data_IF_261512044250
#
_entry.id   IF_261512044250
#
_cell.length_a   1.000
_cell.length_b   1.000
_cell.length_c   1.000
_cell.angle_alpha   90.00
_cell.angle_beta   90.00
_cell.angle_gamma   90.00
#
_symmetry.space_group_name_H-M   'P 1'
#
loop_
_entity.id
_entity.type
_entity.pdbx_description
1 polymer ?
#
# COMPACT_ATOMS: atom_id res chain seq x y z
N UNK A 1 7.42 21.87 28.85
CA UNK A 1 6.15 20.87 28.00
C UNK A 1 5.94 19.92 28.67
N UNK A 2 4.29 19.36 28.49
CA UNK A 2 4.06 18.12 28.91
C UNK A 2 3.54 17.10 28.37
N UNK A 3 3.42 16.09 28.39
CA UNK A 3 2.78 15.01 27.51
C UNK A 3 1.84 14.01 28.48
N UNK A 4 1.14 13.57 27.98
CA UNK A 4 0.24 12.72 28.81
C UNK A 4 -0.40 11.76 27.63
N UNK A 5 0.13 10.35 28.20
CA UNK A 5 0.23 8.99 27.31
C UNK A 5 -0.92 8.10 28.12
N UNK A 6 -2.07 7.81 27.13
CA UNK A 6 -2.87 6.95 28.02
C UNK A 6 -2.51 5.38 27.69
N UNK A 7 -1.82 4.34 28.30
CA UNK A 7 -1.06 3.02 28.18
C UNK A 7 -2.10 2.10 28.13
N UNK A 8 -3.15 1.11 27.08
CA UNK A 8 -3.50 0.12 27.05
C UNK A 8 -2.40 -1.31 27.68
N UNK A 9 -2.94 -1.87 28.68
CA UNK A 9 -1.91 -2.78 29.37
C UNK A 9 -2.09 -4.20 28.08
N UNK A 10 -3.20 -3.76 27.24
CA UNK A 10 -2.79 -5.34 26.55
C UNK A 10 -1.85 -4.95 25.23
N UNK A 11 -1.69 -4.20 24.94
CA UNK A 11 -0.71 -3.65 23.75
C UNK A 11 0.61 -3.52 23.56
N UNK A 12 1.09 -3.70 24.96
CA UNK A 12 2.89 -3.79 24.67
C UNK A 12 3.41 -5.10 25.49
N UNK A 13 3.09 -6.38 24.94
CA UNK A 13 3.22 -7.42 25.81
C UNK A 13 4.60 -8.41 25.05
N UNK A 14 5.49 -7.76 24.31
CA UNK A 14 6.95 -8.09 23.74
C UNK A 14 7.71 -7.06 24.25
N UNK A 15 8.92 -7.56 24.75
CA UNK A 15 10.02 -6.98 25.39
C UNK A 15 10.93 -5.89 25.04
N UNK A 16 10.68 -5.90 23.20
CA UNK A 16 10.95 -5.14 22.28
C UNK A 16 10.40 -3.98 22.56
N UNK A 17 9.05 -4.09 23.07
CA UNK A 17 7.89 -2.73 22.84
C UNK A 17 8.26 -1.81 23.76
N UNK A 18 8.62 -2.62 25.15
CA UNK A 18 8.75 -2.42 26.20
C UNK A 18 10.21 -1.03 26.22
N UNK A 19 11.12 -1.92 25.79
CA UNK A 19 12.40 -1.52 25.48
C UNK A 19 12.11 0.03 24.48
N UNK A 20 11.54 -0.06 23.45
CA UNK A 20 11.25 0.95 23.00
C UNK A 20 10.53 2.31 23.27
N UNK A 21 9.46 1.97 24.36
CA UNK A 21 9.02 3.07 24.65
C UNK A 21 9.75 3.50 26.22
N UNK A 22 10.40 2.56 26.88
CA UNK A 22 11.22 3.69 27.50
C UNK A 22 12.57 3.98 26.99
N UNK A 23 12.97 3.54 25.43
CA UNK A 23 13.67 4.78 24.74
C UNK A 23 13.02 5.86 24.37
N UNK A 24 12.13 5.88 23.90
CA UNK A 24 10.93 7.12 23.46
C UNK A 24 10.84 8.17 24.96
N UNK A 25 10.63 7.49 25.78
CA UNK A 25 10.15 8.10 26.59
C UNK A 25 11.54 9.05 27.64
N UNK A 26 12.85 8.31 27.66
CA UNK A 26 13.83 8.99 27.91
C UNK A 26 14.40 10.05 27.31
N UNK A 27 14.37 9.69 25.21
CA UNK A 27 14.21 10.85 24.49
C UNK A 27 13.55 12.29 24.63
N UNK A 28 12.53 12.01 24.83
CA UNK A 28 11.42 12.84 24.84
C UNK A 28 11.77 13.95 26.33
N UNK A 29 12.14 13.39 27.56
CA UNK A 29 12.47 13.72 28.51
C UNK A 29 13.75 14.83 28.56
N UNK A 30 14.19 14.12 28.20
CA UNK A 30 16.31 14.51 27.62
C UNK A 30 16.12 16.15 26.46
N UNK A 31 14.94 15.78 25.91
CA UNK A 31 14.54 17.17 25.12
C UNK A 31 13.56 18.26 26.09
N UNK A 32 13.19 17.53 26.99
CA UNK A 32 12.79 18.84 28.01
C UNK A 32 11.28 18.75 28.12
N UNK A 33 10.55 17.64 27.75
CA UNK A 33 8.96 16.92 27.90
C UNK A 33 8.98 16.13 29.69
N UNK A 34 7.89 16.99 30.40
CA UNK A 34 7.63 15.77 31.06
C UNK A 34 6.21 14.88 30.82
N UNK A 35 6.42 13.53 30.46
CA UNK A 35 5.37 12.51 30.34
C UNK A 35 5.02 12.29 31.72
N UNK A 36 3.40 12.71 31.34
CA UNK A 36 2.38 11.16 32.54
C UNK A 36 2.04 10.38 31.68
N UNK A 37 2.09 9.51 32.78
CA UNK A 37 1.57 8.14 32.00
C UNK A 37 0.39 7.64 32.57
N UNK A 38 -0.80 7.26 32.00
CA UNK A 38 -2.57 6.75 32.73
C UNK A 38 -2.22 5.25 32.48
N UNK A 39 -1.91 4.71 33.26
CA UNK A 39 -1.78 2.71 32.62
C UNK A 39 -3.34 2.56 32.55
N UNK A 40 -3.97 1.67 31.85
CA UNK A 40 -5.35 1.30 31.46
C UNK A 40 -5.81 0.67 32.62
N UNK A 41 -4.83 0.02 33.76
CA UNK A 41 -5.59 -1.06 34.62
C UNK A 41 -5.72 0.14 35.92
N UNK A 42 -4.53 0.96 36.44
CA UNK A 42 -4.66 2.08 37.24
C UNK A 42 -6.21 3.32 36.92
N UNK A 43 -6.49 3.49 35.72
CA UNK A 43 -7.32 4.24 35.48
C UNK A 43 -9.18 3.28 35.58
N UNK A 44 -8.82 2.29 35.23
CA UNK A 44 -10.09 1.48 35.48
C UNK A 44 -10.25 1.44 37.06
N UNK A 45 -8.98 0.95 37.67
CA UNK A 45 -9.49 0.93 39.31
C UNK A 45 -10.29 1.95 39.57
N UNK A 46 -9.65 3.16 39.44
CA UNK A 46 -10.25 4.45 40.15
C UNK A 46 -10.04 5.50 39.39
N UNK A 47 -10.78 5.63 38.49
CA UNK A 47 -10.66 7.10 37.55
C UNK A 47 -10.43 8.52 37.82
N UNK A 48 -11.25 8.41 38.61
CA UNK A 48 -11.47 9.77 39.87
C UNK A 48 -9.83 9.73 40.43
N UNK A 49 -8.87 9.12 40.96
CA UNK A 49 -7.70 9.63 41.68
C UNK A 49 -7.14 9.10 40.35
N UNK A 50 -6.88 8.76 39.27
CA UNK A 50 -6.05 8.66 38.30
C UNK A 50 -6.17 10.27 37.44
N UNK A 51 -6.81 10.96 37.14
CA UNK A 51 -7.30 12.23 36.88
C UNK A 51 -6.49 13.41 38.21
N UNK A 52 -6.69 13.14 39.29
CA UNK A 52 -6.44 13.68 40.31
C UNK A 52 -4.71 13.69 40.12
N UNK A 53 -3.93 12.84 40.40
CA UNK A 53 -2.84 12.53 40.14
C UNK A 53 -2.45 12.78 38.86
N UNK A 54 -3.27 13.29 38.02
CA UNK A 54 -2.64 13.80 36.31
C UNK A 54 -2.84 15.12 36.36
N UNK A 55 -3.85 15.99 36.96
CA UNK A 55 -4.47 17.63 37.29
C UNK A 55 -2.80 17.85 38.06
N UNK A 56 -2.69 17.33 39.58
CA UNK A 56 -1.39 17.58 39.85
C UNK A 56 -0.21 17.56 39.22
N UNK A 57 0.18 16.54 38.35
CA UNK A 57 0.98 16.90 37.44
C UNK A 57 0.97 17.52 36.18
N UNK A 58 0.18 18.20 36.13
CA UNK A 58 -0.17 19.17 35.00
C UNK A 58 -0.02 20.42 35.97
N UNK A 59 -0.39 20.92 37.02
CA UNK A 59 -0.41 22.10 37.72
C UNK A 59 1.10 22.12 38.60
N UNK A 60 2.04 21.00 38.06
CA UNK A 60 3.47 21.18 38.97
C UNK A 60 4.47 21.67 38.09
N UNK A 61 3.97 21.01 36.67
CA UNK A 61 4.79 21.77 35.78
C UNK A 61 4.65 22.39 34.41
N UNK A 62 3.20 23.02 34.85
CA UNK A 62 2.78 24.05 34.04
C UNK A 62 3.19 24.85 35.00
N UNK A 63 3.62 26.62 34.28
CA UNK A 63 3.46 28.17 35.05
C UNK A 63 1.65 28.07 35.11
N UNK A 64 1.75 29.05 35.80
CA UNK A 64 0.37 30.04 36.01
C UNK A 64 0.13 30.62 35.37
N UNK A 65 -0.13 30.27 34.00
CA UNK A 65 -1.02 31.35 32.49
C UNK A 65 -1.90 31.76 33.19
N UNK A 66 -2.35 32.96 32.87
CA UNK A 66 -3.41 33.33 33.56
C UNK A 66 -4.78 33.04 32.36
N UNK A 67 -5.51 32.85 32.93
CA UNK A 67 -6.74 31.44 32.65
C UNK A 67 -7.27 32.89 32.02
N UNK A 68 -7.82 32.59 30.87
CA UNK A 68 -8.89 33.04 29.92
C UNK A 68 -10.19 31.95 30.23
N UNK A 69 -11.29 33.29 30.40
CA UNK A 69 -12.64 32.06 31.03
C UNK A 69 -13.23 32.01 29.15
N UNK A 70 -14.01 30.79 29.41
CA UNK A 70 -14.47 29.88 28.34
C UNK A 70 -15.65 30.91 27.38
N UNK A 71 -16.43 31.63 28.43
CA UNK A 71 -17.44 32.19 28.74
C UNK A 71 -17.55 33.56 27.06
N UNK A 72 -16.04 33.97 26.76
CA UNK A 72 -16.09 35.23 25.94
C UNK A 72 -16.35 34.40 24.26
N UNK A 73 -16.01 32.94 24.33
CA UNK A 73 -15.77 32.41 23.26
C UNK A 73 -17.01 32.01 22.50
N UNK A 74 -18.12 31.96 23.35
CA UNK A 74 -19.48 31.71 22.95
C UNK A 74 -20.04 32.90 22.14
N UNK A 75 -20.04 34.38 22.30
CA UNK A 75 -20.92 35.36 22.34
C UNK A 75 -21.03 36.07 20.95
N UNK A 76 -20.20 35.54 20.53
CA UNK A 76 -20.16 36.33 18.78
C UNK A 76 -20.79 35.42 17.60
N UNK A 77 -21.27 34.23 17.85
CA UNK A 77 -22.17 34.21 16.27
C UNK A 77 -23.76 33.49 16.70
N UNK A 78 -24.46 34.17 15.96
CA UNK A 78 -26.30 34.29 16.18
C UNK A 78 -26.71 33.08 16.51
N UNK A 79 -27.39 32.55 17.29
CA UNK A 79 -27.81 31.19 17.07
C UNK A 79 -29.28 31.23 16.51
N UNK A 80 -29.77 30.76 15.56
CA UNK A 80 -30.80 29.95 14.72
C UNK A 80 -31.24 29.38 15.92
N UNK A 81 -32.88 29.10 16.05
CA UNK A 81 -33.03 28.82 17.27
C UNK A 81 -33.83 26.79 16.76
N UNK A 82 -33.27 26.38 16.88
CA UNK A 82 -34.00 24.68 16.90
C UNK A 82 -34.52 24.54 18.27
N UNK A 83 -36.13 24.46 18.25
CA UNK A 83 -36.97 24.16 19.45
C UNK A 83 -36.45 22.89 19.76
N UNK A 84 -36.32 22.94 21.67
CA UNK A 84 -36.33 21.84 22.77
C UNK A 84 -37.60 20.92 22.85
N UNK A 85 -37.07 20.07 22.63
CA UNK A 85 -37.82 18.80 22.86
C UNK A 85 -37.01 17.82 23.92
N UNK A 86 -37.64 17.79 25.12
CA UNK A 86 -36.92 17.13 26.32
C UNK A 86 -36.88 15.64 26.13
N UNK A 87 -35.87 15.11 26.13
CA UNK A 87 -35.72 13.48 25.94
C UNK A 87 -34.23 13.15 26.82
N UNK A 88 -34.04 12.90 27.72
CA UNK A 88 -32.97 12.37 28.75
C UNK A 88 -32.88 11.23 27.59
N UNK A 89 -30.98 11.54 27.11
CA UNK A 89 -30.37 10.74 26.12
C UNK A 89 -29.29 9.96 27.59
N UNK A 90 -29.40 9.04 27.89
CA UNK A 90 -28.38 8.55 28.41
C UNK A 90 -27.33 7.86 27.43
N UNK A 91 -26.40 8.56 27.36
CA UNK A 91 -25.43 7.81 26.31
C UNK A 91 -24.89 6.66 26.85
N UNK A 92 -25.43 5.67 26.36
CA UNK A 92 -24.60 3.99 26.28
C UNK A 92 -23.45 4.19 25.44
N UNK A 93 -22.38 3.68 25.68
CA UNK A 93 -20.96 3.70 25.30
C UNK A 93 -20.90 2.11 24.25
N UNK A 94 -20.19 2.44 23.65
CA UNK A 94 -20.25 0.99 22.52
C UNK A 94 -20.08 -0.26 23.20
N UNK A 95 -19.34 -0.58 24.57
CA UNK A 95 -19.21 -1.38 25.44
C UNK A 95 -20.53 -2.05 25.97
N UNK A 96 -21.59 -1.29 26.48
CA UNK A 96 -22.42 -1.05 27.13
C UNK A 96 -23.56 -1.76 25.73
N UNK A 97 -23.26 -1.92 24.48
CA UNK A 97 -24.31 -2.62 23.72
C UNK A 97 -23.62 -3.72 23.58
N UNK A 98 -22.71 -4.17 23.54
CA UNK A 98 -22.31 -5.46 23.02
C UNK A 98 -22.18 -6.54 24.50
N UNK A 99 -22.43 -5.98 26.30
CA UNK A 99 -22.83 -6.73 26.91
C UNK A 99 -24.43 -6.91 26.68
N UNK A 100 -25.36 -6.29 26.20
CA UNK A 100 -26.63 -6.40 25.85
C UNK A 100 -26.99 -7.69 24.71
N UNK A 101 -25.86 -7.79 23.98
CA UNK A 101 -25.98 -9.20 22.68
C UNK A 101 -25.22 -10.39 23.21
N UNK A 102 -24.72 -10.21 24.82
CA UNK A 102 -24.01 -11.47 25.74
C UNK A 102 -25.02 -12.26 26.49
N UNK A 103 -26.50 -11.58 26.63
CA UNK A 103 -27.41 -11.98 27.77
C UNK A 103 -28.60 -12.45 27.00
N UNK A 104 -28.78 -13.03 25.18
CA UNK A 104 -29.29 -13.43 24.95
C UNK A 104 -29.07 -15.16 24.18
N UNK A 105 -27.88 -15.30 24.72
CA UNK A 105 -27.61 -16.95 23.99
C UNK A 105 -27.22 -17.85 24.96
N UNK A 106 -27.72 -17.63 26.09
CA UNK A 106 -28.41 -19.17 26.94
C UNK A 106 -29.68 -19.62 26.45
N UNK A 107 -29.59 -20.04 25.54
CA UNK A 107 -30.62 -21.54 25.31
C UNK A 107 -30.01 -21.98 24.15
N UNK A 108 -30.33 -23.50 24.21
CA UNK A 108 -30.18 -24.85 23.58
C UNK A 108 -28.63 -25.20 22.99
N UNK A 109 -27.83 -25.78 23.05
CA UNK A 109 -26.54 -26.32 22.98
C UNK A 109 -27.43 -27.73 22.15
N UNK A 110 -26.83 -27.75 20.46
CA UNK A 110 -26.87 -28.90 19.53
C UNK A 110 -25.77 -28.96 19.12
N UNK A 111 -25.26 -29.95 19.27
CA UNK A 111 -23.86 -30.64 18.62
C UNK A 111 -24.14 -31.37 16.93
N UNK A 112 -23.63 -30.76 16.37
CA UNK A 112 -23.39 -31.44 15.17
C UNK A 112 -22.46 -30.90 14.36
N UNK A 113 -21.59 -32.03 14.13
CA UNK A 113 -20.34 -31.97 13.10
C UNK A 113 -21.12 -31.97 11.62
N UNK A 114 -21.03 -30.51 11.13
CA UNK A 114 -21.01 -30.38 9.88
C UNK A 114 -19.77 -29.35 8.92
N UNK A 115 -19.10 -30.17 8.01
CA UNK A 115 -17.70 -29.87 7.18
C UNK A 115 -18.26 -28.75 6.43
N UNK A 116 -17.04 -27.94 6.70
CA UNK A 116 -16.95 -26.36 6.29
C UNK A 116 -16.86 -26.77 4.64
N UNK A 117 -17.95 -25.83 4.55
CA UNK A 117 -18.73 -25.41 3.30
C UNK A 117 -18.22 -23.87 3.12
N UNK A 118 -16.65 -23.55 2.80
CA UNK A 118 -16.77 -22.06 2.52
C UNK A 118 -17.94 -21.14 1.70
N UNK A 119 -18.68 -20.42 2.29
CA UNK A 119 -20.06 -19.91 1.44
C UNK A 119 -18.66 -18.45 0.71
N UNK A 120 -18.49 -18.79 0.03
CA UNK A 120 -18.25 -17.21 -0.63
C UNK A 120 -19.27 -16.36 -0.42
N UNK A 121 -19.19 -15.43 0.60
CA UNK A 121 -19.53 -14.23 0.79
C UNK A 121 -18.39 -13.28 0.06
N UNK A 122 -19.14 -12.61 -0.78
CA UNK A 122 -18.64 -11.76 -1.87
C UNK A 122 -18.00 -10.85 -0.88
N UNK A 123 -16.60 -10.36 -0.68
CA UNK A 123 -16.35 -9.31 -0.17
C UNK A 123 -16.32 -8.13 -0.66
N UNK A 124 -16.66 -7.27 0.37
CA UNK A 124 -17.58 -5.80 0.71
C UNK A 124 -16.37 -4.65 -0.33
N UNK A 125 -17.12 -4.22 -1.03
CA UNK A 125 -15.70 -2.59 -1.53
C UNK A 125 -16.15 -1.59 -0.65
N UNK A 126 -16.08 -1.28 0.39
CA UNK A 126 -15.65 0.11 1.11
C UNK A 126 -15.64 1.28 -0.12
N UNK A 127 -14.89 1.35 -0.49
CA UNK A 127 -14.50 2.75 -1.47
C UNK A 127 -13.09 2.75 -2.54
N UNK A 128 -13.11 3.15 -3.85
CA UNK A 128 -12.15 3.54 -4.65
C UNK A 128 -10.83 4.40 -4.02
N UNK A 129 -9.92 3.97 -4.22
CA UNK A 129 -8.71 5.04 -4.03
C UNK A 129 -8.65 5.16 -5.41
N UNK A 130 -8.67 6.37 -5.78
CA UNK A 130 -8.37 7.10 -7.15
C UNK A 130 -7.16 7.93 -6.91
N UNK A 131 -5.85 8.23 -8.02
CA UNK A 131 -4.72 8.72 -8.14
C UNK A 131 -4.74 9.10 -9.19
N UNK A 132 -4.43 10.49 -9.01
CA UNK A 132 -4.24 11.60 -10.33
C UNK A 132 -2.82 11.43 -10.87
N UNK A 133 -2.60 11.75 -12.42
CA UNK A 133 -1.34 12.00 -12.98
C UNK A 133 -0.45 12.88 -12.07
N UNK A 134 -1.56 13.92 -11.38
CA UNK A 134 -0.53 15.57 -10.37
C UNK A 134 -0.35 14.98 -8.98
N UNK A 135 -0.68 14.01 -8.35
CA UNK A 135 -0.49 13.82 -7.13
C UNK A 135 -2.02 14.03 -6.16
N UNK A 136 -3.18 14.26 -7.22
CA UNK A 136 -4.62 14.37 -6.28
C UNK A 136 -4.53 13.31 -6.57
N UNK A 137 -5.79 13.03 -5.17
CA UNK A 137 -6.44 11.19 -4.81
C UNK A 137 -8.27 11.95 -4.59
N UNK A 138 -8.57 11.23 -4.32
CA UNK A 138 -10.38 10.78 -3.98
C UNK A 138 -10.69 9.39 -3.92
N UNK A 139 -11.22 9.49 -2.46
CA UNK A 139 -12.09 8.10 -2.67
C UNK A 139 -13.13 8.44 -2.92
N UNK A 140 -13.91 7.23 -3.42
CA UNK A 140 -15.31 7.30 -4.10
C UNK A 140 -15.69 6.00 -4.01
N UNK A 141 -17.00 5.93 -4.00
CA UNK A 141 -18.06 4.58 -4.04
C UNK A 141 -17.34 3.53 -6.09
N UNK A 142 -16.91 4.38 -6.84
CA UNK A 142 -17.29 3.52 -8.52
C UNK A 142 -15.55 3.97 -8.73
N UNK A 143 -15.39 3.10 -9.17
CA UNK A 143 -14.10 2.98 -10.24
C UNK A 143 -13.81 4.38 -10.97
N UNK A 144 -12.62 5.05 -10.61
CA UNK A 144 -12.73 5.66 -11.92
C UNK A 144 -11.67 5.53 -13.19
N UNK A 145 -12.04 6.04 -14.22
CA UNK A 145 -11.66 5.31 -15.74
C UNK A 145 -10.65 6.60 -15.77
N UNK A 146 -10.41 7.98 -15.40
CA UNK A 146 -9.13 8.75 -15.65
C UNK A 146 -8.52 9.02 -14.60
N UNK A 147 -8.30 8.42 -13.17
CA UNK A 147 -7.07 8.91 -12.78
C UNK A 147 -6.38 7.06 -13.57
N UNK A 148 -4.50 7.55 -12.81
CA UNK A 148 -3.73 6.69 -13.26
C UNK A 148 -3.91 5.37 -12.29
N UNK A 149 -4.46 5.52 -11.42
CA UNK A 149 -4.96 4.69 -10.30
C UNK A 149 -6.21 4.93 -9.89
N UNK A 150 -7.20 3.54 -9.88
CA UNK A 150 -7.96 3.09 -9.22
C UNK A 150 -8.41 1.52 -9.02
N UNK A 151 -7.85 2.04 -7.14
CA UNK A 151 -8.10 0.90 -6.45
C UNK A 151 -8.76 0.53 -5.43
N UNK A 152 -9.77 -0.79 -5.48
CA UNK A 152 -10.97 -0.77 -4.60
C UNK A 152 -10.29 -1.01 -3.03
N UNK A 153 -10.81 -0.60 -2.22
CA UNK A 153 -10.48 -0.82 -0.56
C UNK A 153 -11.71 -1.96 -0.23
N UNK A 154 -10.98 -2.59 -0.06
CA UNK A 154 -12.69 -3.89 0.26
C UNK A 154 -12.63 -3.91 2.23
N UNK A 155 -13.45 -4.33 2.58
CA UNK A 155 -13.87 -4.58 4.46
C UNK A 155 -12.61 -5.06 4.71
N UNK A 156 -11.94 -6.53 4.41
CA UNK A 156 -10.87 -7.01 4.52
C UNK A 156 -9.58 -6.09 4.24
N UNK A 157 -9.66 -5.30 3.88
CA UNK A 157 -8.03 -4.56 3.36
C UNK A 157 -7.98 -3.27 5.10
N UNK A 158 -9.07 -2.99 5.48
CA UNK A 158 -9.31 -1.67 6.69
C UNK A 158 -8.18 -1.86 7.41
N UNK A 159 -7.40 -2.81 8.27
CA UNK A 159 -6.22 -3.03 9.05
C UNK A 159 -5.44 -3.06 8.09
N UNK A 160 -5.26 -3.37 6.90
CA UNK A 160 -4.16 -3.57 5.97
C UNK A 160 -3.33 -2.02 5.44
N UNK A 161 -2.63 -2.40 4.75
CA UNK A 161 -1.96 -0.68 4.09
C UNK A 161 -1.99 -0.61 2.69
N UNK A 162 -1.43 0.52 2.55
CA UNK A 162 -1.32 0.90 1.11
C UNK A 162 0.53 1.31 1.03
N UNK A 163 0.99 0.86 0.26
CA UNK A 163 2.08 0.64 -0.13
C UNK A 163 2.46 1.47 -1.97
N UNK A 164 3.56 2.54 -1.65
CA UNK A 164 3.78 3.00 -2.57
C UNK A 164 5.61 2.79 -2.37
N UNK A 165 5.69 2.44 -3.61
CA UNK A 165 6.83 2.13 -3.75
C UNK A 165 7.42 3.37 -5.09
N UNK A 166 8.64 3.38 -4.99
CA UNK A 166 9.38 4.63 -5.97
C UNK A 166 10.51 3.98 -6.41
N UNK A 167 10.78 4.98 -7.67
CA UNK A 167 12.24 4.41 -8.35
C UNK A 167 13.23 4.85 -7.59
N UNK A 168 13.26 5.65 -6.70
CA UNK A 168 14.49 6.25 -5.81
C UNK A 168 14.82 5.13 -4.81
N UNK A 169 14.27 4.28 -4.71
CA UNK A 169 14.26 3.09 -3.42
C UNK A 169 13.84 3.58 -2.66
N UNK A 170 12.69 3.99 -2.29
CA UNK A 170 11.89 4.36 -1.23
C UNK A 170 10.93 3.61 -1.06
N UNK A 171 10.37 3.34 0.03
CA UNK A 171 8.82 2.57 0.04
C UNK A 171 8.21 3.50 1.05
N UNK A 172 7.11 3.94 1.06
CA UNK A 172 6.09 4.66 2.03
C UNK A 172 5.17 3.79 1.92
N UNK A 173 4.62 3.44 3.19
CA UNK A 173 3.18 2.15 3.53
C UNK A 173 2.36 3.21 4.66
N UNK A 174 1.47 3.16 4.29
CA UNK A 174 -0.06 4.27 5.06
C UNK A 174 -0.78 3.34 5.22
N UNK A 175 -1.76 3.44 6.36
CA UNK A 175 -2.45 2.26 6.71
C UNK A 175 -4.56 2.71 6.34
N UNK A 176 -4.50 1.74 5.66
CA UNK A 176 -5.77 2.52 5.03
C UNK A 176 -6.80 2.39 6.50
N UNK A 177 -6.90 2.49 7.27
CA UNK A 177 -7.74 2.63 8.67
C UNK A 177 -7.85 4.79 8.25
N UNK A 178 -6.54 5.08 8.43
CA UNK A 178 -6.42 5.95 8.11
C UNK A 178 -6.84 7.02 6.63
N UNK A 179 -6.82 6.51 5.35
CA UNK A 179 -7.08 6.47 4.49
C UNK A 179 -8.89 6.52 4.41
N UNK A 180 -9.60 5.78 5.03
CA UNK A 180 -10.80 5.47 5.20
C UNK A 180 -12.14 6.43 5.94
N UNK A 181 -10.74 7.11 6.76
CA UNK A 181 -11.58 8.45 7.71
C UNK A 181 -11.73 9.85 6.77
N UNK A 182 -11.25 9.53 5.75
CA UNK A 182 -11.07 10.89 4.31
C UNK A 182 -12.61 11.13 3.69
N UNK A 183 -13.31 11.98 3.80
CA UNK A 183 -14.58 12.50 3.13
C UNK A 183 -14.82 11.81 1.54
N UNK A 184 -15.59 11.32 1.53
CA UNK A 184 -15.98 10.59 0.00
C UNK A 184 -16.54 11.59 -0.59
N UNK A 185 -15.77 11.82 -2.42
CA UNK A 185 -16.24 12.86 -3.28
C UNK A 185 -15.38 13.93 -2.84
N UNK A 186 -14.57 14.10 -1.90
CA UNK A 186 -13.45 15.65 -1.35
C UNK A 186 -12.27 14.71 -2.10
N UNK A 187 -11.74 15.96 -3.55
CA UNK A 187 -10.53 15.87 -3.77
C UNK A 187 -9.23 16.17 -2.41
N UNK A 188 -8.15 15.77 -2.33
CA UNK A 188 -7.24 15.57 -1.74
C UNK A 188 -6.28 15.66 -2.49
N UNK A 189 -4.99 16.67 -1.71
CA UNK A 189 -3.79 16.66 -2.48
C UNK A 189 -2.70 15.93 -2.08
N UNK A 190 -1.61 15.87 -2.61
CA UNK A 190 -0.33 15.04 -1.99
C UNK A 190 -0.73 13.91 -1.94
N UNK A 191 -1.12 12.78 -2.78
CA UNK A 191 -1.37 11.47 -2.81
C UNK A 191 -0.23 10.65 -3.51
N UNK A 192 0.38 11.35 -3.63
CA UNK A 192 2.27 10.14 -3.30
C UNK A 192 3.40 11.96 -3.07
N UNK A 193 4.36 11.35 -2.94
CA UNK A 193 5.64 12.22 -2.90
C UNK A 193 6.16 12.73 -4.52
N UNK A 194 5.83 13.59 -4.64
CA UNK A 194 6.19 14.27 -6.31
C UNK A 194 7.57 14.52 -6.51
N UNK A 195 8.70 14.30 -5.55
CA UNK A 195 10.03 14.44 -6.00
C UNK A 195 10.45 12.86 -6.27
N UNK A 196 9.61 12.31 -6.06
CA UNK A 196 10.10 10.92 -6.72
C UNK A 196 9.42 10.04 -7.58
N UNK A 197 9.68 9.27 -8.62
CA UNK A 197 8.28 8.70 -9.65
C UNK A 197 8.07 7.07 -9.04
N UNK A 198 6.35 7.35 -9.17
CA UNK A 198 5.76 6.52 -8.55
C UNK A 198 5.83 5.26 -9.51
N UNK A 199 6.04 3.78 -8.84
CA UNK A 199 6.03 2.41 -9.71
C UNK A 199 5.75 1.57 -9.31
N UNK A 200 4.91 1.34 -7.64
CA UNK A 200 4.42 0.52 -7.44
C UNK A 200 3.28 1.12 -6.83
N UNK A 201 1.85 0.78 -6.90
CA UNK A 201 0.54 0.90 -5.88
C UNK A 201 0.02 0.11 -5.34
N UNK A 202 0.00 -0.79 -4.38
CA UNK A 202 -0.92 -1.94 -3.88
C UNK A 202 -1.11 -1.74 -2.62
N UNK A 203 -2.39 -2.58 -2.60
CA UNK A 203 -2.87 -2.80 -1.28
C UNK A 203 -2.04 -4.41 -0.23
N UNK A 204 -1.31 -4.41 0.82
CA UNK A 204 -1.08 -5.28 1.57
C UNK A 204 -1.49 -5.39 3.12
N UNK A 205 -1.62 -6.48 3.36
CA UNK A 205 -1.62 -7.39 4.94
C UNK A 205 -0.38 -7.11 5.57
N UNK A 206 -0.61 -7.02 7.04
CA UNK A 206 0.20 -6.66 7.86
C UNK A 206 1.45 -7.90 7.36
N UNK A 207 1.52 -9.02 7.29
CA UNK A 207 2.48 -10.15 7.26
C UNK A 207 2.72 -10.45 6.22
N UNK A 208 2.13 -10.09 4.74
CA UNK A 208 2.78 -9.73 3.51
C UNK A 208 4.15 -9.45 3.22
N UNK A 209 4.54 -9.70 2.14
CA UNK A 209 6.09 -9.55 1.84
C UNK A 209 6.11 -8.82 0.56
N UNK A 210 6.98 -7.99 0.98
CA UNK A 210 7.45 -6.72 -0.58
C UNK A 210 9.18 -7.68 -0.87
N UNK A 211 8.89 -7.76 -2.15
CA UNK A 211 10.03 -8.36 -2.89
C UNK A 211 10.10 -7.23 -3.97
N UNK A 212 11.75 -7.15 -3.90
CA UNK A 212 12.72 -6.15 -4.23
C UNK A 212 13.45 -6.76 -5.89
N UNK A 213 13.13 -6.48 -6.62
CA UNK A 213 14.36 -6.66 -7.55
C UNK A 213 14.64 -6.08 -8.17
N UNK A 214 16.50 -5.64 -8.61
CA UNK A 214 17.06 -4.57 -8.83
C UNK A 214 18.52 -4.96 -9.24
N UNK A 215 18.97 -4.14 -10.39
CA UNK A 215 20.02 -4.67 -10.78
C UNK A 215 21.30 -4.44 -9.92
N UNK A 216 22.79 -4.22 -9.64
CA UNK A 216 23.85 -3.63 -8.88
C UNK A 216 24.82 -4.07 -9.75
N UNK A 217 25.04 -3.07 -10.25
CA UNK A 217 26.75 -3.76 -11.51
C UNK A 217 26.33 -4.80 -12.63
N UNK A 218 25.06 -4.62 -13.21
CA UNK A 218 24.78 -4.97 -14.30
C UNK A 218 24.22 -6.59 -13.88
N UNK A 219 24.26 -6.55 -12.39
CA UNK A 219 23.99 -8.20 -11.90
C UNK A 219 22.70 -7.97 -11.40
N UNK A 220 21.55 -9.03 -11.96
CA UNK A 220 20.32 -9.17 -11.25
C UNK A 220 20.08 -10.26 -10.33
N UNK A 221 19.69 -9.13 -9.32
CA UNK A 221 19.48 -9.75 -7.76
C UNK A 221 18.05 -9.23 -7.17
N UNK A 222 17.60 -9.96 -6.23
CA UNK A 222 16.26 -10.39 -5.80
C UNK A 222 17.06 -10.29 -3.91
N UNK A 223 15.67 -9.13 -3.33
CA UNK A 223 15.92 -9.51 -2.05
C UNK A 223 14.54 -9.04 -1.42
N UNK A 224 13.86 -9.90 -0.19
CA UNK A 224 12.83 -9.40 0.11
C UNK A 224 12.60 -9.22 1.60
N UNK A 225 11.25 -8.34 2.33
CA UNK A 225 11.07 -7.89 3.65
C UNK A 225 9.53 -8.36 3.73
N UNK A 226 9.17 -8.50 5.11
CA UNK A 226 8.01 -8.26 5.28
C UNK A 226 7.54 -7.25 5.81
N UNK A 227 6.02 -6.82 5.35
CA UNK A 227 5.57 -5.59 5.49
C UNK A 227 5.58 -4.79 6.63
N UNK A 228 5.96 -5.75 8.09
CA UNK A 228 5.90 -5.53 9.28
C UNK A 228 7.22 -4.61 9.41
N UNK A 229 8.22 -5.01 8.97
CA UNK A 229 9.14 -4.13 8.77
C UNK A 229 9.74 -2.78 8.14
N UNK A 230 8.42 -2.62 7.03
CA UNK A 230 8.58 -1.37 6.83
C UNK A 230 8.08 -0.13 7.62
N UNK A 231 8.52 0.77 8.12
CA UNK A 231 7.73 1.37 8.84
C UNK A 231 6.33 2.72 8.52
N UNK A 232 5.23 2.93 8.95
CA UNK A 232 3.94 3.12 8.51
C UNK A 232 4.18 4.72 8.49
N UNK A 233 4.42 5.72 8.17
CA UNK A 233 3.53 7.08 7.89
C UNK A 233 2.04 7.32 7.50
N UNK A 234 2.10 8.57 8.34
CA UNK A 234 0.68 8.96 8.26
C UNK A 234 0.30 9.92 6.90
N UNK A 235 1.61 9.72 5.98
CA UNK A 235 1.15 10.95 5.01
C UNK A 235 1.12 10.28 3.85
N UNK A 236 0.69 10.11 2.51
CA UNK A 236 1.19 9.43 1.31
C UNK A 236 2.15 9.99 0.37
N UNK A 237 2.34 11.64 0.72
CA UNK A 237 3.67 12.30 0.28
C UNK A 237 4.90 12.54 0.96
N UNK A 238 5.10 11.23 2.10
CA UNK A 238 6.31 11.05 2.83
C UNK A 238 6.87 11.01 1.65
N UNK A 239 8.13 10.96 2.22
CA UNK A 239 9.42 9.82 1.40
C UNK A 239 9.49 8.46 1.61
N UNK A 240 8.93 7.88 2.78
CA UNK A 240 9.12 6.35 2.93
C UNK A 240 10.22 6.05 3.62
N UNK A 241 10.17 5.07 3.77
CA UNK A 241 11.19 4.22 4.03
C UNK A 241 12.62 3.77 2.81
N UNK A 242 13.84 4.08 3.01
CA UNK A 242 14.92 3.70 1.81
C UNK A 242 14.62 2.33 2.36
N UNK A 243 14.79 1.75 1.00
CA UNK A 243 14.55 -0.08 0.95
C UNK A 243 16.09 -0.29 0.27
N UNK A 244 16.77 0.21 -0.50
CA UNK A 244 18.00 0.11 -0.83
C UNK A 244 19.16 1.24 -0.56
N UNK A 245 19.71 0.13 -0.66
CA UNK A 245 20.90 1.64 0.47
C UNK A 245 22.31 2.15 -1.00
N UNK A 246 22.06 0.99 -1.58
CA UNK A 246 23.47 0.71 -2.74
C UNK A 246 23.06 1.09 -3.52
N UNK A 247 24.38 1.18 -4.79
CA UNK A 247 23.71 1.56 -6.04
C UNK A 247 22.70 0.77 -6.59
N UNK A 248 21.92 0.83 -7.57
CA UNK A 248 21.44 -0.20 -8.24
C UNK A 248 20.36 1.37 -9.62
N UNK A 249 20.29 -0.11 -10.68
CA UNK A 249 19.19 0.25 -11.47
C UNK A 249 18.27 -0.62 -12.08
N UNK A 250 17.15 -0.33 -12.78
CA UNK A 250 16.04 -1.09 -12.67
C UNK A 250 15.12 -1.70 -11.80
N UNK A 251 15.44 -1.24 -10.90
CA UNK A 251 14.20 -1.32 -9.27
C UNK A 251 12.68 -1.97 -9.62
N UNK A 252 12.16 -2.83 -9.52
CA UNK A 252 10.93 -3.09 -9.81
C UNK A 252 10.37 -4.10 -7.73
N UNK A 253 9.22 -3.78 -7.75
CA UNK A 253 8.41 -4.25 -6.86
C UNK A 253 7.12 -5.22 -6.87
N UNK A 254 7.53 -6.29 -5.92
CA UNK A 254 6.58 -7.44 -5.69
C UNK A 254 5.61 -6.98 -4.78
N UNK A 255 4.50 -8.16 -4.76
CA UNK A 255 3.75 -8.01 -3.09
C UNK A 255 3.66 -9.70 -3.17
N UNK A 256 3.99 -10.40 -2.37
CA UNK A 256 3.79 -11.92 -2.13
C UNK A 256 2.62 -11.89 -0.56
N UNK A 257 1.67 -12.79 -0.85
CA UNK A 257 0.95 -12.95 0.72
C UNK A 257 2.11 -14.10 1.32
N UNK A 258 1.40 -14.02 2.70
CA UNK A 258 2.40 -14.97 3.93
C UNK A 258 2.49 -16.25 3.61
N UNK A 259 1.55 -16.65 3.09
CA UNK A 259 2.06 -18.08 3.06
C UNK A 259 2.82 -18.75 1.94
N UNK A 260 3.61 -17.70 1.02
CA UNK A 260 4.87 -17.91 0.38
C UNK A 260 6.03 -17.38 1.12
N UNK A 261 5.77 -17.41 2.34
CA UNK A 261 6.98 -16.46 3.39
C UNK A 261 8.27 -18.53 3.60
N UNK A 262 7.45 -19.57 3.86
CA UNK A 262 8.48 -20.63 4.27
C UNK A 262 9.02 -21.21 2.43
N UNK A 263 8.25 -20.81 1.81
CA UNK A 263 8.65 -20.96 0.54
C UNK A 263 10.38 -19.96 -0.13
N UNK A 264 10.46 -18.86 0.34
CA UNK A 264 10.97 -17.32 -0.13
C UNK A 264 12.40 -17.06 0.93
N UNK A 265 11.83 -17.52 2.27
CA UNK A 265 12.65 -17.40 3.88
C UNK A 265 13.64 -16.37 3.65
N UNK A 266 14.85 -17.70 2.69
CA UNK A 266 16.36 -17.30 2.78
C UNK A 266 16.21 -16.16 2.02
N UNK A 267 15.29 -15.31 1.67
CA UNK A 267 15.57 -14.27 0.94
C UNK A 267 14.47 -13.13 1.50
N UNK A 268 14.26 -13.69 2.57
CA UNK A 268 13.49 -12.49 2.85
C UNK A 268 14.39 -12.05 4.43
N UNK A 269 14.60 -11.04 4.49
CA UNK A 269 15.59 -9.97 5.32
C UNK A 269 14.85 -8.80 6.12
N UNK A 270 15.53 -9.15 7.06
CA UNK A 270 15.19 -8.16 8.48
C UNK A 270 15.56 -6.59 8.42
N UNK A 271 16.89 -6.40 7.90
CA UNK A 271 17.30 -5.64 7.51
C UNK A 271 17.11 -4.95 6.29
N UNK A 272 16.78 -3.63 5.92
CA UNK A 272 17.24 -3.35 4.31
C UNK A 272 18.36 -2.30 3.80
N UNK A 273 19.42 -2.63 4.88
CA UNK A 273 21.02 -2.74 4.42
C UNK A 273 21.18 -3.94 3.40
N UNK A 274 20.43 -5.38 3.82
CA UNK A 274 21.16 -6.37 3.22
C UNK A 274 21.30 -6.01 1.63
N UNK A 275 22.02 -6.81 1.06
CA UNK A 275 22.89 -6.90 -0.76
C UNK A 275 21.72 -7.20 -1.38
N UNK A 276 20.54 -8.54 -0.83
CA UNK A 276 19.96 -9.45 -1.93
C UNK A 276 21.22 -10.20 -2.31
N UNK A 277 19.98 -11.33 -3.15
CA UNK A 277 21.19 -12.51 -4.01
C UNK A 277 20.72 -12.27 -5.10
N UNK A 278 21.77 -12.88 -5.59
CA UNK A 278 21.87 -12.67 -7.25
C UNK A 278 20.78 -14.10 -8.11
N UNK A 279 20.07 -13.62 -9.43
CA UNK A 279 19.10 -14.55 -9.57
C UNK A 279 19.71 -15.67 -10.31
N UNK A 280 21.01 -15.60 -10.55
CA UNK A 280 21.74 -16.58 -11.48
C UNK A 280 22.64 -17.56 -10.21
N UNK A 281 22.49 -17.47 -9.01
CA UNK A 281 22.88 -18.29 -7.74
C UNK A 281 22.37 -19.33 -7.56
N UNK A 282 22.30 -20.39 -7.74
CA UNK A 282 22.16 -22.07 -7.53
C UNK A 282 21.82 -22.49 -6.26
N UNK A 283 22.24 -22.02 -5.04
CA UNK A 283 21.95 -22.17 -4.39
C UNK A 283 20.76 -21.77 -3.71
N UNK A 284 19.54 -21.26 -4.36
CA UNK A 284 18.60 -20.54 -3.68
C UNK A 284 17.62 -20.99 -4.99
N UNK A 285 17.96 -22.18 -5.81
CA UNK A 285 17.17 -22.76 -6.86
C UNK A 285 15.63 -23.10 -6.62
N UNK A 286 15.50 -23.49 -5.65
CA UNK A 286 13.67 -23.65 -4.84
C UNK A 286 12.81 -21.88 -5.06
N UNK A 287 13.89 -21.28 -4.11
CA UNK A 287 12.81 -20.25 -3.74
C UNK A 287 12.96 -19.47 -5.34
N UNK A 288 13.67 -19.65 -6.18
CA UNK A 288 13.77 -18.79 -7.53
C UNK A 288 12.69 -19.52 -8.40
N UNK A 289 12.52 -20.58 -8.01
CA UNK A 289 11.11 -21.47 -8.71
C UNK A 289 9.69 -20.45 -8.27
N UNK A 290 9.63 -20.23 -7.06
CA UNK A 290 8.62 -19.67 -6.42
C UNK A 290 8.21 -18.33 -6.36
N UNK A 291 9.70 -17.29 -7.25
CA UNK A 291 9.79 -15.42 -6.92
C UNK A 291 9.57 -15.19 -8.58
N UNK A 292 10.28 -16.63 -9.23
CA UNK A 292 10.47 -16.57 -10.64
C UNK A 292 8.69 -17.31 -10.82
N UNK A 293 8.12 -16.91 -11.51
CA UNK A 293 7.43 -17.42 -12.41
C UNK A 293 7.88 -18.40 -13.12
N UNK A 294 7.30 -20.00 -13.92
CA UNK A 294 7.89 -20.34 -14.95
C UNK A 294 7.49 -19.48 -16.45
N UNK A 295 7.04 -18.12 -16.15
CA UNK A 295 6.84 -16.62 -17.17
C UNK A 295 8.17 -16.30 -17.48
N UNK A 296 8.57 -16.32 -16.82
CA UNK A 296 10.64 -15.43 -17.02
C UNK A 296 11.01 -16.32 -18.19
N UNK A 297 10.63 -16.88 -18.70
CA UNK A 297 10.66 -17.32 -20.65
C UNK A 297 9.54 -15.96 -21.04
N UNK A 298 10.13 -14.76 -20.53
CA UNK A 298 10.00 -13.34 -20.86
C UNK A 298 8.09 -13.17 -21.03
N UNK A 299 7.39 -12.75 -20.62
CA UNK A 299 6.45 -12.14 -20.19
C UNK A 299 5.97 -10.73 -19.05
N UNK A 300 5.29 -9.77 -19.54
CA UNK A 300 5.25 -8.66 -20.61
C UNK A 300 5.80 -7.44 -20.13
N UNK A 301 6.79 -6.70 -20.67
CA UNK A 301 7.62 -5.62 -20.55
C UNK A 301 6.41 -4.71 -21.15
N UNK A 302 6.02 -4.05 -20.39
CA UNK A 302 4.97 -3.09 -21.04
C UNK A 302 3.98 -2.89 -22.03
N UNK A 303 3.06 -4.55 -22.39
CA UNK A 303 2.45 -4.39 -23.42
C UNK A 303 1.05 -4.22 -23.72
N UNK A 304 0.62 -3.58 -22.01
CA UNK A 304 -0.35 -2.39 -22.39
C UNK A 304 -0.18 -1.15 -23.07
N UNK A 305 0.94 -0.46 -22.79
CA UNK A 305 1.70 0.99 -23.11
C UNK A 305 1.85 0.13 -24.67
N UNK A 306 2.70 -0.39 -25.07
CA UNK A 306 3.05 -1.09 -26.41
C UNK A 306 1.42 -1.20 -27.14
N UNK A 307 0.51 -1.99 -26.59
CA UNK A 307 -0.53 -1.89 -27.15
C UNK A 307 -1.16 -0.75 -27.62
N UNK A 308 -1.51 -0.05 -26.57
CA UNK A 308 -2.14 1.22 -26.72
C UNK A 308 -1.38 2.35 -27.66
N UNK A 309 0.18 2.35 -27.99
CA UNK A 309 0.74 3.16 -28.93
C UNK A 309 1.02 2.67 -29.97
N UNK A 310 1.05 1.23 -29.89
CA UNK A 310 0.49 0.67 -31.31
C UNK A 310 -0.80 1.10 -32.26
N UNK A 311 -1.74 0.75 -30.91
CA UNK A 311 -3.08 1.14 -31.50
C UNK A 311 -3.59 3.05 -31.68
N UNK A 312 -2.57 3.77 -31.58
CA UNK A 312 -2.55 5.00 -31.77
C UNK A 312 -2.06 5.21 -32.97
N UNK A 313 -0.85 4.47 -33.28
CA UNK A 313 0.20 4.84 -34.57
C UNK A 313 -0.88 4.21 -35.82
N UNK A 314 -2.02 2.96 -35.18
CA UNK A 314 -3.00 2.31 -36.17
C UNK A 314 -3.53 3.64 -36.42
N UNK A 315 -4.18 4.30 -35.79
CA UNK A 315 -5.86 5.31 -35.89
C UNK A 315 -4.75 6.59 -36.61
N UNK A 316 -4.10 6.83 -36.21
CA UNK A 316 -3.26 8.16 -36.33
C UNK A 316 -2.02 7.55 -38.11
N UNK A 317 -2.37 6.62 -38.55
CA UNK A 317 -1.75 6.64 -39.52
C UNK A 317 -0.15 6.46 -39.81
N UNK A 318 0.62 6.47 -38.45
CA UNK A 318 1.78 6.60 -38.27
C UNK A 318 3.15 5.51 -38.21
N UNK A 319 4.33 5.92 -38.79
CA UNK A 319 5.31 4.95 -38.60
C UNK A 319 5.63 4.62 -37.00
N UNK A 320 6.30 3.26 -37.15
CA UNK A 320 6.95 3.17 -35.48
C UNK A 320 7.90 2.76 -35.76
N UNK A 321 8.94 3.08 -34.87
CA UNK A 321 10.41 2.70 -34.45
C UNK A 321 9.94 1.43 -33.46
N UNK A 322 10.69 0.47 -33.40
CA UNK A 322 10.68 -0.81 -32.38
C UNK A 322 11.87 -1.52 -32.21
N UNK A 323 12.46 -1.62 -31.07
CA UNK A 323 13.62 -2.12 -30.25
C UNK A 323 12.63 -3.80 -30.34
N UNK A 324 12.87 -4.95 -30.68
CA UNK A 324 12.26 -6.05 -31.31
C UNK A 324 13.24 -7.12 -30.88
N UNK A 325 13.07 -8.30 -30.44
CA UNK A 325 13.67 -9.12 -29.71
C UNK A 325 13.45 -10.42 -30.45
N UNK A 326 14.68 -11.00 -31.39
CA UNK A 326 14.30 -12.50 -31.91
C UNK A 326 13.62 -13.51 -30.76
N UNK A 327 13.80 -15.00 -31.81
CA UNK A 327 13.93 -15.77 -31.32
C UNK A 327 15.00 -16.19 -30.87
N UNK A 328 16.05 -15.94 -30.98
CA UNK A 328 17.65 -16.41 -30.31
C UNK A 328 18.21 -14.92 -29.71
N UNK A 329 17.09 -14.16 -29.55
CA UNK A 329 16.95 -13.38 -28.38
C UNK A 329 18.21 -12.00 -28.25
N UNK A 330 18.34 -11.77 -29.67
CA UNK A 330 19.21 -10.99 -30.00
C UNK A 330 18.12 -9.92 -30.48
N UNK A 331 18.36 -8.57 -30.14
CA UNK A 331 17.64 -7.42 -29.74
C UNK A 331 18.17 -6.67 -31.28
N UNK A 332 17.22 -5.56 -31.98
CA UNK A 332 17.30 -5.15 -33.64
C UNK A 332 16.42 -4.12 -33.29
N UNK A 333 16.45 -3.02 -33.73
CA UNK A 333 15.80 -1.56 -34.13
C UNK A 333 15.06 -2.51 -35.23
N UNK A 334 13.63 -1.29 -35.78
CA UNK A 334 13.15 -1.89 -36.83
C UNK A 334 12.24 -0.60 -37.03
N UNK A 335 12.45 -0.30 -38.59
CA UNK A 335 11.03 0.75 -38.82
C UNK A 335 9.57 0.40 -39.24
N UNK A 336 8.49 0.10 -38.69
CA UNK A 336 7.31 -0.48 -39.15
C UNK A 336 6.35 0.22 -39.63
N UNK A 337 5.61 0.48 -40.93
CA UNK A 337 5.01 0.74 -41.29
C UNK A 337 3.69 -0.30 -42.00
N UNK A 338 2.28 1.03 -42.36
CA UNK A 338 1.00 -0.20 -42.84
C UNK A 338 0.72 -1.07 -41.69
N UNK A 339 0.41 -0.63 -40.46
CA UNK A 339 0.10 -1.49 -39.10
C UNK A 339 -1.12 -1.80 -39.00
N UNK A 340 -1.14 -3.29 -38.69
CA UNK A 340 -2.39 -3.83 -38.54
C UNK A 340 -2.70 -5.14 -37.54
N UNK A 341 -3.35 -5.05 -36.53
CA UNK A 341 -3.84 -6.26 -35.71
C UNK A 341 -4.57 -7.34 -35.97
N UNK A 342 -3.54 -8.42 -35.99
CA UNK A 342 -4.99 -9.88 -36.34
C UNK A 342 -4.23 -10.99 -35.17
N UNK A 343 -5.26 -11.44 -35.22
CA UNK A 343 -5.42 -13.00 -34.36
C UNK A 343 -4.76 -14.09 -35.30
N UNK A 344 -4.25 -14.59 -34.47
CA UNK A 344 -3.61 -16.15 -34.99
C UNK A 344 -4.15 -17.09 -34.23
N UNK A 345 -4.35 -18.52 -34.87
CA UNK A 345 -4.78 -19.86 -34.07
C UNK A 345 -3.18 -20.64 -33.56
N UNK A 346 -3.10 -20.55 -32.32
CA UNK A 346 -2.19 -21.49 -31.84
C UNK A 346 -2.30 -22.79 -32.34
N UNK A 347 -1.19 -23.60 -32.49
CA UNK A 347 -1.29 -24.80 -32.41
C UNK A 347 -1.67 -25.90 -31.11
N UNK A 348 -1.77 -25.17 -29.61
CA UNK A 348 -1.90 -25.25 -28.41
C UNK A 348 -3.54 -24.78 -27.97
N UNK A 349 -4.33 -24.57 -29.41
CA UNK A 349 -6.27 -24.08 -29.46
C UNK A 349 -6.22 -22.88 -28.70
N UNK A 350 -4.90 -22.03 -28.65
CA UNK A 350 -4.99 -20.76 -27.89
C UNK A 350 -4.57 -19.52 -28.83
N UNK A 351 -5.91 -18.22 -29.14
CA UNK A 351 -5.72 -17.33 -30.17
C UNK A 351 -4.41 -16.21 -29.37
N UNK A 352 -3.57 -15.86 -30.17
CA UNK A 352 -2.48 -14.78 -29.98
C UNK A 352 -2.83 -13.64 -31.17
N UNK A 353 -2.41 -12.49 -30.93
CA UNK A 353 -2.19 -11.31 -31.65
C UNK A 353 -1.07 -11.52 -31.50
N UNK A 354 -0.94 -10.76 -33.22
CA UNK A 354 0.53 -10.29 -33.64
C UNK A 354 0.26 -9.21 -34.44
N UNK A 355 1.29 -8.13 -34.31
CA UNK A 355 1.34 -6.82 -35.01
C UNK A 355 1.90 -7.21 -36.80
N UNK A 356 0.97 -6.88 -37.61
CA UNK A 356 1.09 -7.25 -38.75
C UNK A 356 1.62 -5.35 -39.58
N UNK A 357 2.33 -5.67 -40.00
CA UNK A 357 3.59 -4.05 -40.98
C UNK A 357 4.71 -4.38 -41.44
N UNK A 358 4.77 -3.74 -42.58
CA UNK A 358 6.32 -3.35 -43.21
C UNK A 358 7.26 -3.38 -42.52
N UNK A 359 7.95 -3.83 -43.07
CA UNK A 359 9.36 -3.49 -42.43
C UNK A 359 10.37 -3.08 -43.07
N UNK A 360 10.88 -1.91 -42.84
CA UNK A 360 12.01 -1.27 -43.66
C UNK A 360 13.15 -1.89 -43.91
N UNK A 361 13.86 -2.51 -42.65
CA UNK A 361 14.93 -3.65 -42.63
C UNK A 361 15.18 -4.87 -43.73
N UNK A 362 13.92 -5.00 -44.22
CA UNK A 362 13.50 -6.09 -44.68
C UNK A 362 12.72 -5.90 -46.18
N UNK A 363 12.68 -4.59 -46.27
CA UNK A 363 11.90 -4.21 -47.82
C UNK A 363 10.51 -5.55 -47.50
N UNK A 364 9.55 -5.59 -46.85
CA UNK A 364 8.47 -6.58 -47.11
C UNK A 364 7.97 -6.38 -46.01
N UNK A 365 6.11 -6.98 -45.79
CA UNK A 365 5.02 -7.06 -44.68
C UNK A 365 6.28 -8.39 -43.75
N UNK A 366 5.67 -8.29 -42.62
CA UNK A 366 5.98 -9.29 -41.84
C UNK A 366 4.91 -9.28 -40.37
N UNK A 367 4.95 -10.16 -39.82
CA UNK A 367 4.50 -10.89 -38.86
C UNK A 367 5.03 -10.37 -37.35
N UNK A 368 5.19 -9.75 -36.19
CA UNK A 368 5.90 -9.46 -35.10
C UNK A 368 5.30 -9.81 -33.89
N UNK A 369 5.24 -10.52 -32.96
CA UNK A 369 4.99 -11.15 -31.72
C UNK A 369 4.99 -9.89 -30.98
N UNK A 370 3.86 -9.39 -30.52
CA UNK A 370 3.63 -8.01 -29.68
C UNK A 370 4.68 -8.18 -28.57
N UNK A 371 4.55 -9.22 -28.04
CA UNK A 371 5.02 -9.42 -25.94
C UNK A 371 6.92 -9.55 -26.67
N UNK A 372 7.07 -9.31 -27.81
CA UNK A 372 8.63 -9.37 -27.81
C UNK A 372 9.45 -8.05 -28.51
N UNK A 373 8.17 -6.91 -28.79
CA UNK A 373 8.64 -5.35 -28.89
C UNK A 373 8.80 -5.24 -27.30
N UNK A 374 10.27 -4.55 -27.15
CA UNK A 374 10.99 -4.09 -25.91
C UNK A 374 10.57 -2.75 -25.46
N UNK A 375 10.83 -2.24 -26.93
CA UNK A 375 10.52 -0.21 -27.02
C UNK A 375 10.04 0.13 -28.08
N UNK A 376 9.14 1.03 -28.57
CA UNK A 376 8.16 1.53 -29.06
C UNK A 376 8.11 3.22 -29.30
N UNK A 377 8.48 3.80 -30.37
CA UNK A 377 8.62 4.90 -30.95
C UNK A 377 7.96 5.28 -31.65
N UNK A 378 6.68 6.08 -31.66
CA UNK A 378 6.13 6.77 -32.71
C UNK A 378 6.36 7.75 -33.09
N UNK A 379 6.88 7.56 -34.94
CA UNK A 379 7.66 8.27 -35.94
C UNK A 379 7.08 9.58 -36.34
N UNK A 380 6.73 10.51 -36.48
CA UNK A 380 6.28 11.77 -37.47
C UNK A 380 5.91 11.35 -38.65
#
# INVERSE_FOLDING_TARGET
>A
MIAIECDGDPFHSLPEDVAYDVERQEFLERVGWKVYRILYSAYKRNPSSEIEKMVNFIEKYTKKDKVIPIAKVFNETPREEIQKKTTSYTHKSFIDKLQDDLEQQDEEMVLESIEEVETFEEDKILRYFNLNSVGTYTLETHKSNTSIYSLPLYERDKNGYLLLGYTNGNLNKVSISNLLTKKINKQYQNGFNIQASLTFLKIAKKDDIVGLHFEEGGIKKFKAHLIENVTSHKYLFAQGNKVIYKDYTNLKYELFPIEQLDKIKRLVYHSFTATGKALNNSNYENEWKTIIPKKNLELPFNNRQIKSLIQKAIVEKKKVKVLYKNKEGQESERILSNLNIITKNGYSGYDFEVLKADCSLRGTERHFKIDRIREIELLD
#
